data_IF_033965047491
#
_entry.id   IF_033965047491
#
_cell.length_a   1.000
_cell.length_b   1.000
_cell.length_c   1.000
_cell.angle_alpha   90.00
_cell.angle_beta   90.00
_cell.angle_gamma   90.00
#
_symmetry.space_group_name_H-M   'P 1'
#
loop_
_entity.id
_entity.type
_entity.pdbx_description
1 polymer ?
#
# COMPACT_ATOMS: atom_id res chain seq x y z
N UNK A 1 -20.65 -2.14 -2.85
CA UNK A 1 -19.16 -1.63 -3.19
C UNK A 1 -18.16 -2.90 -2.34
N UNK A 2 -17.47 -3.47 -2.98
CA UNK A 2 -16.49 -4.73 -2.37
C UNK A 2 -15.76 -4.17 -2.03
N UNK A 3 -15.74 -4.42 -0.66
CA UNK A 3 -14.54 -4.73 0.34
C UNK A 3 -13.82 -6.08 -0.60
N UNK A 4 -12.63 -5.49 -0.34
CA UNK A 4 -11.19 -6.74 -0.53
C UNK A 4 -10.08 -6.69 0.62
N UNK A 5 -9.95 -7.93 1.33
CA UNK A 5 -9.31 -7.70 2.50
C UNK A 5 -8.51 -9.20 2.39
N UNK A 6 -7.60 -8.96 3.37
CA UNK A 6 -6.97 -10.88 3.43
C UNK A 6 -6.07 -10.45 4.42
N UNK A 7 -5.81 -11.63 5.44
CA UNK A 7 -5.06 -11.50 6.59
C UNK A 7 -3.37 -12.26 6.11
N UNK A 8 -2.45 -11.13 6.55
CA UNK A 8 -1.52 -11.62 5.91
C UNK A 8 -0.31 -11.45 7.33
N UNK A 9 0.63 -12.35 7.07
CA UNK A 9 1.56 -12.02 7.92
C UNK A 9 2.82 -11.23 7.97
N UNK A 10 3.47 -10.61 8.81
CA UNK A 10 4.36 -9.56 8.65
C UNK A 10 5.32 -10.30 9.02
N UNK A 11 6.05 -10.05 7.62
CA UNK A 11 7.58 -10.97 7.36
C UNK A 11 8.57 -9.75 8.00
N UNK A 12 9.52 -10.26 8.09
CA UNK A 12 11.09 -9.89 8.81
C UNK A 12 10.73 -8.19 8.12
N UNK A 13 11.92 -7.38 8.98
CA UNK A 13 12.18 -5.94 8.60
C UNK A 13 11.12 -5.21 8.05
N UNK A 14 9.45 -6.00 9.16
CA UNK A 14 8.53 -5.05 9.15
C UNK A 14 7.67 -4.93 7.63
N UNK A 15 8.01 -6.03 6.45
CA UNK A 15 8.07 -5.53 5.51
C UNK A 15 6.39 -6.75 5.42
N UNK A 16 5.53 -6.05 4.80
CA UNK A 16 3.65 -7.18 4.20
C UNK A 16 3.95 -6.43 3.26
N UNK A 17 3.61 -7.98 2.84
CA UNK A 17 3.12 -8.55 1.29
C UNK A 17 1.73 -8.26 0.56
N UNK A 18 1.55 -7.26 -0.37
CA UNK A 18 0.38 -6.91 -0.91
C UNK A 18 -0.19 -8.67 -1.31
N UNK A 19 -1.20 -9.39 -0.72
CA UNK A 19 -1.50 -10.21 -1.29
C UNK A 19 -2.30 -10.20 -3.15
N UNK A 20 -2.34 -11.06 -4.04
CA UNK A 20 -2.70 -10.91 -5.10
C UNK A 20 -4.13 -10.34 -5.51
N UNK A 21 -4.99 -10.92 -4.70
CA UNK A 21 -6.54 -10.53 -4.71
C UNK A 21 -5.97 -8.75 -4.51
N UNK A 22 -5.86 -8.01 -3.65
CA UNK A 22 -5.63 -6.33 -3.91
C UNK A 22 -4.60 -5.66 -4.64
N UNK A 23 -3.60 -6.77 -5.15
CA UNK A 23 -2.07 -5.65 -5.90
C UNK A 23 -2.90 -6.23 -7.64
N UNK A 24 -4.33 -6.98 -8.01
CA UNK A 24 -5.29 -6.80 -9.22
C UNK A 24 -5.93 -5.52 -9.02
N UNK A 25 -6.81 -4.68 -7.84
CA UNK A 25 -7.25 -3.72 -8.08
C UNK A 25 -6.38 -2.33 -7.25
N UNK A 26 -5.61 -3.04 -7.24
CA UNK A 26 -4.35 -1.61 -6.39
C UNK A 26 -2.85 -1.85 -7.53
N UNK A 27 -3.06 -1.62 -8.18
CA UNK A 27 -1.87 -1.89 -9.49
C UNK A 27 -0.56 -1.30 -9.13
N UNK A 28 0.14 -1.57 -8.75
CA UNK A 28 1.50 -1.03 -8.29
C UNK A 28 2.50 -2.35 -9.06
N UNK A 29 3.78 -1.68 -9.41
CA UNK A 29 4.57 -2.61 -10.49
C UNK A 29 5.50 -2.34 -9.22
N UNK A 30 6.85 -3.59 -9.79
CA UNK A 30 7.77 -3.10 -8.87
C UNK A 30 8.98 -1.83 -9.43
N UNK A 31 9.25 -1.41 -8.53
CA UNK A 31 10.42 -0.16 -8.56
C UNK A 31 9.34 1.43 -8.40
N UNK A 32 7.81 1.01 -8.17
CA UNK A 32 7.26 2.19 -8.21
C UNK A 32 7.36 2.93 -6.60
N UNK A 33 7.34 4.04 -6.33
CA UNK A 33 7.21 5.14 -5.19
C UNK A 33 5.63 4.65 -4.87
N UNK A 34 5.07 4.62 -3.33
CA UNK A 34 3.93 4.51 -2.74
C UNK A 34 4.32 5.42 -1.35
N UNK A 35 3.56 6.22 -0.97
CA UNK A 35 3.34 7.25 -0.03
C UNK A 35 2.37 6.03 1.37
N UNK A 36 3.00 5.84 2.49
CA UNK A 36 2.26 5.71 3.21
C UNK A 36 2.04 6.49 4.24
N UNK A 37 0.54 6.37 4.45
CA UNK A 37 0.60 7.63 5.79
C UNK A 37 -0.36 6.55 6.66
N UNK A 38 -0.48 7.21 8.00
CA UNK A 38 -1.28 6.58 9.27
C UNK A 38 -2.27 7.38 9.29
N UNK A 39 -3.53 7.06 8.87
CA UNK A 39 -4.72 8.14 9.52
C UNK A 39 -5.11 7.35 11.33
N UNK A 40 -4.98 8.34 12.07
CA UNK A 40 -5.33 8.52 13.55
C UNK A 40 -6.82 8.23 13.84
N UNK A 41 -7.62 8.67 13.03
CA UNK A 41 -8.90 8.53 12.66
C UNK A 41 -9.58 7.43 12.60
N UNK A 42 -9.23 6.63 11.73
CA UNK A 42 -9.73 5.29 11.24
C UNK A 42 -8.49 4.26 11.81
N UNK A 43 -7.50 4.65 12.52
CA UNK A 43 -6.34 3.68 13.03
C UNK A 43 -5.90 2.61 12.41
N UNK A 44 -5.66 3.56 10.85
CA UNK A 44 -5.14 2.06 9.71
C UNK A 44 -4.14 3.03 9.16
N UNK A 45 -3.30 2.23 8.08
CA UNK A 45 -2.24 2.36 7.87
C UNK A 45 -2.74 2.15 6.07
N UNK A 46 -2.81 3.38 5.68
CA UNK A 46 -3.20 3.96 3.86
C UNK A 46 -1.93 3.82 3.00
N UNK A 47 -2.09 3.27 1.99
CA UNK A 47 -0.69 3.39 1.00
C UNK A 47 -1.28 4.02 -0.77
N UNK A 48 -0.94 4.64 -0.91
CA UNK A 48 -1.10 5.69 -2.12
C UNK A 48 -0.05 5.60 -2.78
N UNK A 49 -0.75 5.41 -4.03
CA UNK A 49 0.54 5.23 -5.66
C UNK A 49 0.96 6.73 -5.57
N UNK A 50 2.49 6.87 -5.80
CA UNK A 50 2.71 8.09 -6.23
C UNK A 50 2.95 8.40 -7.49
N UNK A 51 1.91 9.17 -8.06
CA UNK A 51 2.25 9.37 -9.33
C UNK A 51 2.29 10.66 -9.97
N UNK A 52 2.78 11.68 -9.11
CA UNK A 52 3.59 12.73 -9.56
C UNK A 52 4.98 12.51 -9.44
N UNK A 53 5.94 12.81 -10.37
CA UNK A 53 7.33 12.57 -10.62
C UNK A 53 7.94 13.50 -10.17
N UNK A 54 8.10 12.43 -8.53
CA UNK A 54 9.27 13.66 -8.01
C UNK A 54 10.39 15.01 -8.15
N UNK A 55 9.75 15.53 -7.84
CA UNK A 55 10.69 16.62 -8.16
C UNK A 55 11.66 17.16 -6.71
N UNK A 56 12.61 16.38 -6.78
CA UNK A 56 13.18 17.04 -5.89
C UNK A 56 13.40 18.44 -4.96
N UNK A 57 12.76 18.17 -3.90
CA UNK A 57 12.96 19.61 -3.33
C UNK A 57 14.29 19.66 -2.63
#
# INVERSE_FOLDING_TARGET
MARTEEIVKVSRNYQITIPSKIRQKFKITEGELVKVVYDDNENVVKIEPVRELWKGQ
#
